data_IF_525137367778
#
_entry.id   IF_525137367778
#
_cell.length_a   1.000
_cell.length_b   1.000
_cell.length_c   1.000
_cell.angle_alpha   90.00
_cell.angle_beta   90.00
_cell.angle_gamma   90.00
#
_symmetry.space_group_name_H-M   'P 1'
#
loop_
_entity.id
_entity.type
_entity.pdbx_description
1 polymer ?
#
# COMPACT_ATOMS: atom_id res chain seq x y z
N UNK A 1 -8.10 -3.34 -10.17
CA UNK A 1 -8.25 -2.21 -11.79
C UNK A 1 -7.13 -0.84 -11.09
N UNK A 2 -7.41 -0.30 -9.59
CA UNK A 2 -6.38 0.83 -9.39
C UNK A 2 -4.82 0.54 -9.87
N UNK A 3 -4.54 -0.29 -8.98
CA UNK A 3 -2.71 -0.33 -9.15
C UNK A 3 -2.41 0.14 -10.57
N UNK A 4 -3.35 -0.76 -11.52
CA UNK A 4 -2.62 -0.69 -13.20
C UNK A 4 -3.29 0.62 -13.11
N UNK A 5 -4.32 1.38 -13.00
CA UNK A 5 -4.80 2.52 -13.15
C UNK A 5 -3.58 3.98 -12.79
N UNK A 6 -3.34 3.46 -11.87
CA UNK A 6 -1.84 4.38 -10.96
C UNK A 6 -0.55 4.48 -11.39
N UNK A 7 -0.46 3.36 -12.09
CA UNK A 7 1.11 3.07 -12.63
C UNK A 7 0.98 3.80 -14.11
N UNK A 8 -0.01 3.28 -14.95
CA UNK A 8 0.14 4.39 -16.19
C UNK A 8 -0.09 5.56 -15.83
N UNK A 9 -0.33 6.27 -14.65
CA UNK A 9 -0.35 7.27 -14.32
C UNK A 9 0.88 8.24 -14.20
N UNK A 10 1.83 7.38 -13.31
CA UNK A 10 2.71 7.45 -13.16
C UNK A 10 4.23 7.47 -14.65
N UNK A 11 3.66 6.01 -15.13
CA UNK A 11 4.22 5.93 -16.34
C UNK A 11 4.35 7.08 -17.55
N UNK A 12 3.42 8.15 -17.61
CA UNK A 12 2.65 9.52 -18.28
C UNK A 12 3.99 10.22 -17.96
N UNK A 13 4.49 10.27 -16.69
CA UNK A 13 5.31 11.25 -16.25
C UNK A 13 6.62 11.04 -17.15
N UNK A 14 7.29 10.03 -18.37
CA UNK A 14 8.16 9.52 -18.96
C UNK A 14 8.09 9.31 -20.20
N UNK A 15 8.68 10.03 -21.41
CA UNK A 15 8.67 10.05 -22.77
C UNK A 15 9.17 8.27 -23.25
N UNK A 16 9.79 7.79 -22.62
CA UNK A 16 10.35 6.71 -23.16
C UNK A 16 10.37 5.09 -22.51
N UNK A 17 9.25 5.00 -21.88
CA UNK A 17 8.38 4.21 -20.95
C UNK A 17 7.52 2.91 -21.95
N UNK A 18 8.13 1.61 -21.28
CA UNK A 18 7.30 0.29 -22.07
C UNK A 18 5.82 0.64 -21.47
N UNK A 19 5.31 1.13 -21.68
CA UNK A 19 3.69 0.66 -21.23
C UNK A 19 3.10 -0.85 -21.19
N UNK A 20 3.35 -1.80 -22.02
CA UNK A 20 3.47 -3.40 -21.91
C UNK A 20 4.26 -3.56 -20.35
N UNK A 21 5.35 -3.45 -20.46
CA UNK A 21 6.00 -3.58 -19.30
C UNK A 21 5.49 -3.13 -17.72
N UNK A 22 5.05 -1.98 -17.92
CA UNK A 22 4.25 -1.39 -17.02
C UNK A 22 2.81 -2.02 -16.60
N UNK A 23 1.98 -2.57 -17.70
CA UNK A 23 0.89 -3.33 -17.58
C UNK A 23 1.38 -4.76 -16.69
N UNK A 24 2.37 -5.44 -17.54
CA UNK A 24 2.64 -6.80 -16.59
C UNK A 24 2.86 -6.99 -15.41
N UNK A 25 3.93 -6.25 -14.92
CA UNK A 25 4.46 -5.38 -13.70
C UNK A 25 3.56 -5.53 -13.05
N UNK A 26 2.40 -4.49 -12.84
CA UNK A 26 1.37 -4.29 -12.44
C UNK A 26 0.11 -5.32 -12.07
N UNK A 27 0.07 -6.05 -12.97
CA UNK A 27 -0.66 -6.96 -13.25
C UNK A 27 0.03 -8.24 -12.37
N UNK A 28 1.13 -8.94 -12.10
CA UNK A 28 1.59 -9.87 -11.72
C UNK A 28 2.24 -9.32 -10.38
N UNK A 29 2.22 -8.38 -9.69
CA UNK A 29 2.79 -7.76 -8.21
C UNK A 29 2.98 -8.75 -7.14
N UNK A 30 1.12 -9.04 -7.44
CA UNK A 30 0.27 -9.74 -6.13
C UNK A 30 -0.23 -10.56 -6.52
N UNK A 31 0.57 -11.33 -7.39
CA UNK A 31 -0.57 -12.35 -7.84
C UNK A 31 -0.12 -14.01 -6.78
N UNK A 32 1.08 -14.26 -6.45
CA UNK A 32 1.27 -15.28 -5.52
C UNK A 32 0.91 -14.51 -3.71
N UNK A 33 0.18 -13.50 -3.74
CA UNK A 33 -0.01 -13.01 -2.66
C UNK A 33 -1.31 -13.91 -1.64
N UNK A 34 -1.79 -14.39 -2.39
CA UNK A 34 -2.90 -15.49 -1.81
C UNK A 34 -2.47 -16.66 -1.22
N UNK A 35 -1.27 -17.07 -1.88
CA UNK A 35 -0.27 -18.41 -1.19
C UNK A 35 0.82 -18.29 -0.31
N UNK A 36 1.23 -17.21 -0.24
CA UNK A 36 2.65 -16.98 0.71
C UNK A 36 2.84 -15.45 0.74
N UNK A 37 1.71 -14.61 2.23
CA UNK A 37 1.63 -13.41 2.03
C UNK A 37 3.29 -12.53 2.39
N UNK A 38 4.05 -13.57 2.85
CA UNK A 38 5.74 -12.92 3.43
C UNK A 38 6.29 -12.74 2.25
N UNK A 39 6.59 -13.38 1.43
CA UNK A 39 7.57 -14.00 0.00
C UNK A 39 6.61 -13.62 -1.26
N UNK A 40 5.66 -12.92 -1.38
CA UNK A 40 4.63 -13.10 -2.44
C UNK A 40 5.00 -11.90 -3.81
N UNK A 41 6.14 -11.26 -2.88
CA UNK A 41 6.81 -10.50 -4.05
C UNK A 41 8.18 -11.80 -5.00
N UNK A 42 8.64 -12.28 -4.21
CA UNK A 42 9.83 -13.20 -4.99
C UNK A 42 8.80 -13.98 -5.90
N UNK A 43 7.71 -14.80 -5.36
CA UNK A 43 6.86 -15.75 -5.81
C UNK A 43 6.31 -15.24 -6.89
N UNK A 44 6.04 -14.00 -7.17
CA UNK A 44 5.16 -13.22 -8.15
C UNK A 44 5.67 -13.29 -9.40
N UNK A 45 6.64 -12.44 -9.04
CA UNK A 45 8.49 -12.27 -9.76
C UNK A 45 8.56 -13.68 -10.07
N UNK A 46 8.99 -14.83 -10.08
CA UNK A 46 9.12 -16.16 -10.13
C UNK A 46 8.13 -16.83 -11.24
N UNK A 47 7.16 -16.70 -10.84
CA UNK A 47 5.81 -16.83 -11.51
C UNK A 47 5.73 -16.16 -12.64
N UNK A 48 5.68 -14.96 -13.01
CA UNK A 48 6.28 -14.25 -14.22
C UNK A 48 7.41 -14.76 -15.30
N UNK A 49 8.46 -14.74 -14.21
CA UNK A 49 9.88 -15.20 -15.08
C UNK A 49 9.76 -16.49 -15.70
N UNK A 50 9.76 -17.30 -15.46
CA UNK A 50 8.87 -18.78 -15.36
C UNK A 50 8.19 -19.46 -16.34
N UNK A 51 7.18 -17.71 -17.02
CA UNK A 51 6.03 -18.00 -17.65
C UNK A 51 6.50 -18.22 -19.15
N UNK A 52 6.60 -19.30 -19.71
CA UNK A 52 6.87 -19.48 -21.33
C UNK A 52 6.28 -18.29 -21.99
N UNK A 53 5.21 -18.13 -21.84
CA UNK A 53 4.03 -17.44 -22.93
C UNK A 53 4.93 -15.86 -22.90
N UNK A 54 5.71 -15.70 -21.79
CA UNK A 54 6.43 -14.30 -21.43
C UNK A 54 7.41 -14.12 -22.24
N UNK A 55 7.87 -15.17 -22.38
CA UNK A 55 8.99 -15.02 -23.72
C UNK A 55 8.43 -14.96 -25.33
N UNK A 56 7.25 -14.49 -25.76
CA UNK A 56 6.79 -14.77 -27.05
C UNK A 56 6.65 -12.61 -26.65
N UNK A 57 6.70 -12.16 -25.57
CA UNK A 57 6.19 -10.31 -25.71
C UNK A 57 7.36 -9.94 -25.62
N UNK A 58 8.35 -10.47 -24.64
CA UNK A 58 9.28 -9.28 -23.89
C UNK A 58 10.92 -10.48 -24.08
N UNK A 59 11.82 -9.38 -24.63
CA UNK A 59 13.18 -9.83 -24.83
C UNK A 59 14.00 -10.78 -23.29
N UNK A 60 14.78 -11.65 -23.13
CA UNK A 60 15.65 -11.49 -22.11
C UNK A 60 15.81 -10.35 -20.65
N UNK A 61 16.65 -9.50 -21.36
CA UNK A 61 16.78 -7.89 -20.31
C UNK A 61 15.24 -7.98 -19.79
N UNK A 62 14.40 -7.49 -21.01
CA UNK A 62 13.20 -6.96 -20.24
C UNK A 62 12.10 -7.96 -19.07
N UNK A 63 12.66 -9.09 -19.49
CA UNK A 63 11.71 -10.13 -18.43
C UNK A 63 12.36 -9.92 -16.99
N UNK A 64 13.92 -9.56 -17.28
CA UNK A 64 14.93 -9.70 -15.77
C UNK A 64 14.36 -8.33 -15.46
N UNK A 65 13.97 -6.84 -16.34
CA UNK A 65 13.81 -5.92 -15.24
C UNK A 65 12.13 -5.88 -14.87
N UNK A 66 11.42 -6.50 -15.57
CA UNK A 66 10.21 -6.72 -14.73
C UNK A 66 10.07 -7.58 -13.58
N UNK A 67 10.69 -8.41 -13.66
CA UNK A 67 11.26 -9.67 -12.51
C UNK A 67 11.69 -8.93 -11.15
N UNK A 68 12.66 -7.77 -11.53
CA UNK A 68 13.25 -6.91 -10.52
C UNK A 68 12.28 -6.32 -10.04
N UNK A 69 11.06 -5.35 -11.04
CA UNK A 69 10.77 -4.80 -10.46
C UNK A 69 9.17 -4.86 -9.79
N UNK A 70 8.50 -6.40 -10.31
CA UNK A 70 8.00 -7.34 -9.06
C UNK A 70 8.61 -7.18 -8.07
N UNK A 71 9.41 -7.94 -7.67
CA UNK A 71 9.54 -7.99 -5.93
C UNK A 71 10.32 -6.41 -5.43
N UNK A 72 11.13 -5.44 -5.94
CA UNK A 72 11.04 -4.37 -5.59
C UNK A 72 9.72 -3.71 -4.91
N UNK A 73 8.68 -4.04 -5.41
CA UNK A 73 7.12 -3.43 -5.23
C UNK A 73 6.74 -2.95 -3.55
N UNK A 74 7.05 -3.65 -2.85
CA UNK A 74 6.71 -3.78 -1.38
C UNK A 74 7.31 -2.43 -1.10
N UNK A 75 6.00 -1.97 0.25
CA UNK A 75 6.39 -0.84 1.39
C UNK A 75 7.65 -0.94 2.37
N UNK A 76 7.80 -2.17 2.68
CA UNK A 76 8.60 -2.92 3.20
C UNK A 76 10.38 -2.88 2.99
N UNK A 77 10.51 -2.46 1.45
CA UNK A 77 11.67 -2.24 0.91
C UNK A 77 12.65 -1.31 1.37
N UNK A 78 13.84 -1.74 1.28
CA UNK A 78 15.09 -1.34 2.57
C UNK A 78 16.10 -0.03 1.54
N UNK A 79 16.03 -0.52 0.06
CA UNK A 79 16.78 0.44 -0.63
C UNK A 79 15.70 0.29 -1.74
N UNK A 80 16.24 1.43 -2.28
CA UNK A 80 15.74 2.21 -3.75
C UNK A 80 15.30 0.57 -5.17
N UNK A 81 14.17 0.81 -5.73
CA UNK A 81 13.90 0.38 -6.75
C UNK A 81 15.15 0.18 -7.92
N UNK A 82 15.38 -1.23 -8.17
CA UNK A 82 16.46 -1.18 -9.28
C UNK A 82 16.03 -0.44 -10.42
N UNK A 83 14.67 0.16 -10.67
CA UNK A 83 14.25 0.11 -12.22
C UNK A 83 13.36 1.23 -12.00
N UNK A 84 12.95 2.40 -13.16
CA UNK A 84 12.21 3.27 -12.80
C UNK A 84 10.75 1.88 -12.95
N UNK A 85 10.60 1.00 -13.58
CA UNK A 85 9.62 0.58 -13.53
C UNK A 85 9.08 -0.39 -11.61
N UNK A 86 10.31 -0.11 -11.27
CA UNK A 86 10.05 -1.08 -9.84
C UNK A 86 9.58 0.49 -8.82
N UNK A 87 10.08 1.49 -9.26
CA UNK A 87 9.56 2.81 -8.88
C UNK A 87 7.92 2.98 -9.40
N UNK A 88 7.63 2.76 -10.63
CA UNK A 88 6.45 2.91 -10.76
C UNK A 88 5.29 1.98 -9.79
N UNK A 89 5.87 0.84 -9.56
CA UNK A 89 4.98 0.00 -8.93
C UNK A 89 4.72 -0.37 -7.52
N UNK A 90 5.88 0.70 -6.92
CA UNK A 90 6.00 0.25 -5.74
C UNK A 90 5.18 1.89 -5.18
N UNK A 91 5.26 2.96 -6.08
CA UNK A 91 4.52 4.06 -5.69
C UNK A 91 3.00 4.10 -6.15
N UNK A 92 2.42 3.29 -7.18
CA UNK A 92 1.25 2.84 -7.43
C UNK A 92 0.34 2.39 -6.66
N UNK A 93 1.80 0.97 -6.09
CA UNK A 93 0.76 0.17 -4.68
C UNK A 93 0.62 0.94 -3.76
N UNK A 94 0.92 2.17 -3.41
CA UNK A 94 0.92 2.69 -2.02
C UNK A 94 -0.88 3.48 -1.70
N UNK A 95 -1.13 2.85 -0.70
CA UNK A 95 -2.53 3.74 -0.49
C UNK A 95 -2.87 5.02 0.31
N UNK A 96 -3.41 5.49 -0.74
CA UNK A 96 -3.85 7.01 -0.65
C UNK A 96 -4.63 7.30 0.27
N UNK A 97 -5.72 6.46 0.60
CA UNK A 97 -7.24 6.54 1.48
C UNK A 97 -7.05 6.32 2.58
N UNK A 98 -7.34 7.16 3.98
CA UNK A 98 -7.32 7.00 5.25
C UNK A 98 -8.04 5.90 5.98
N UNK A 99 -9.47 6.11 5.41
CA UNK A 99 -10.62 5.43 5.63
C UNK A 99 -10.38 3.53 5.24
N UNK A 100 -9.66 3.85 3.88
CA UNK A 100 -9.61 2.28 3.64
C UNK A 100 -8.31 1.38 4.38
N UNK A 101 -7.28 2.49 4.50
CA UNK A 101 -6.16 2.30 5.61
C UNK A 101 -6.64 1.63 7.18
N UNK A 102 -7.58 2.44 7.33
CA UNK A 102 -7.95 2.38 9.03
C UNK A 102 -8.94 1.21 9.14
N UNK A 103 -9.67 0.54 7.92
CA UNK A 103 -10.99 -0.39 7.72
C UNK A 103 -10.04 -1.72 7.76
N UNK A 104 -8.91 -1.59 6.73
CA UNK A 104 -7.96 -2.85 7.07
C UNK A 104 -6.77 -3.38 8.03
N UNK A 105 -6.59 -2.19 8.31
CA UNK A 105 -6.03 -2.33 9.77
C UNK A 105 -6.86 -2.89 11.36
N UNK A 106 -8.38 -2.37 11.24
CA UNK A 106 -9.59 -2.94 12.00
C UNK A 106 -9.93 -4.47 11.88
N UNK A 107 -9.68 -4.56 10.07
CA UNK A 107 -10.37 -6.24 9.76
C UNK A 107 -9.04 -7.10 10.00
N UNK A 108 -7.82 -6.85 9.97
CA UNK A 108 -6.91 -7.49 10.28
C UNK A 108 -6.46 -7.64 11.51
N UNK A 109 -6.76 -6.83 12.47
CA UNK A 109 -6.86 -7.07 13.85
C UNK A 109 -7.57 -8.09 14.42
N UNK A 110 -9.17 -7.47 14.19
CA UNK A 110 -10.15 -8.90 14.50
C UNK A 110 -9.87 -10.08 14.07
N UNK A 111 -8.99 -10.67 13.00
CA UNK A 111 -8.92 -11.90 12.52
C UNK A 111 -7.70 -12.50 13.34
N UNK A 112 -6.61 -11.58 13.62
CA UNK A 112 -5.47 -12.08 14.11
C UNK A 112 -5.41 -11.79 15.68
N UNK A 113 -5.66 -11.26 16.17
CA UNK A 113 -5.73 -10.81 17.79
C UNK A 113 -7.24 -10.24 18.09
N UNK A 114 -8.15 -11.43 18.18
CA UNK A 114 -9.81 -11.41 18.52
C UNK A 114 -9.78 -11.04 19.92
N UNK A 115 -8.51 -11.05 21.03
CA UNK A 115 -8.25 -10.95 21.91
C UNK A 115 -8.46 -9.56 22.81
N UNK A 116 -7.92 -8.81 21.20
CA UNK A 116 -8.07 -7.88 22.03
C UNK A 116 -9.49 -7.13 22.15
N UNK A 117 -9.38 -5.82 23.55
CA UNK A 117 -10.10 -4.99 23.32
C UNK A 117 -10.29 -3.50 22.88
N UNK A 118 -10.90 -2.72 22.83
CA UNK A 118 -11.44 -1.85 21.89
C UNK A 118 -10.39 -0.84 22.17
N UNK A 119 -9.60 -0.32 23.12
CA UNK A 119 -8.74 0.22 23.44
C UNK A 119 -7.56 0.00 22.65
N UNK A 120 -6.96 -1.72 23.19
CA UNK A 120 -6.18 -2.37 22.41
C UNK A 120 -5.65 -2.36 20.70
N UNK A 121 -7.47 -2.34 20.25
CA UNK A 121 -7.48 -2.39 19.06
C UNK A 121 -7.09 -0.99 18.27
N UNK A 122 -7.10 0.26 18.96
CA UNK A 122 -7.15 1.23 18.84
C UNK A 122 -5.65 1.86 18.99
N UNK A 123 -5.13 1.35 19.47
CA UNK A 123 -3.47 1.80 20.39
C UNK A 123 -2.86 1.01 19.35
N UNK A 124 -3.24 -0.34 19.12
CA UNK A 124 -2.45 -1.18 17.74
C UNK A 124 -2.32 -0.83 16.47
N UNK A 125 -3.71 0.02 15.97
CA UNK A 125 -3.67 0.55 15.05
C UNK A 125 -2.70 2.14 14.77
N UNK A 126 -3.44 3.14 15.82
CA UNK A 126 -2.63 4.00 16.25
C UNK A 126 -1.14 3.82 15.59
N UNK A 127 -0.79 2.55 16.24
CA UNK A 127 1.28 2.48 16.17
C UNK A 127 1.08 1.96 14.98
N UNK A 128 0.67 0.89 14.24
CA UNK A 128 0.80 0.27 12.82
C UNK A 128 0.95 2.16 11.66
N UNK A 129 -0.34 2.22 11.68
CA UNK A 129 -0.35 3.69 11.13
C UNK A 129 0.55 5.22 11.42
N UNK A 130 1.33 4.96 12.56
CA UNK A 130 2.53 5.78 13.10
C UNK A 130 3.64 4.87 12.07
N UNK A 131 3.65 4.06 12.24
CA UNK A 131 5.34 3.30 11.78
C UNK A 131 5.13 3.44 10.27
N UNK A 132 4.12 2.83 9.62
CA UNK A 132 3.69 2.85 8.02
C UNK A 132 4.26 4.17 7.78
N UNK A 133 3.12 5.45 7.56
CA UNK A 133 2.80 6.25 7.05
C UNK A 133 2.84 7.67 8.14
N UNK A 134 3.76 7.81 9.58
CA UNK A 134 4.27 9.13 9.98
C UNK A 134 5.15 9.97 9.78
N UNK A 135 5.79 10.65 10.17
CA UNK A 135 6.83 11.07 9.50
C UNK A 135 8.24 10.77 9.43
N UNK A 136 8.46 9.36 10.16
CA UNK A 136 9.11 8.75 10.19
C UNK A 136 8.86 7.44 9.25
N UNK A 137 7.39 6.76 8.74
CA UNK A 137 6.69 5.80 8.17
C UNK A 137 8.06 5.43 7.46
N UNK A 138 7.83 4.29 7.20
CA UNK A 138 8.31 3.72 6.41
C UNK A 138 7.89 3.03 4.46
N UNK A 139 7.00 3.46 4.82
CA UNK A 139 6.09 3.57 3.39
C UNK A 139 6.76 4.98 2.82
N UNK A 140 7.35 4.45 1.64
CA UNK A 140 7.41 5.62 0.42
C UNK A 140 7.13 5.44 -0.96
N UNK A 141 7.11 7.28 -1.57
CA UNK A 141 6.62 7.05 -2.98
C UNK A 141 7.76 7.38 -3.16
N UNK A 142 8.37 6.71 -4.66
CA UNK A 142 9.44 7.40 -5.74
C UNK A 142 9.60 8.79 -6.47
N UNK A 143 8.38 8.37 -6.89
CA UNK A 143 7.85 9.23 -7.97
C UNK A 143 6.86 10.59 -7.11
N UNK A 144 6.82 11.83 -8.01
CA UNK A 144 5.84 12.96 -7.45
C UNK A 144 4.25 12.36 -7.46
N UNK A 145 4.16 12.34 -6.53
CA UNK A 145 2.53 12.01 -5.79
C UNK A 145 1.48 13.22 -4.90
N UNK A 146 0.96 13.89 -5.74
CA UNK A 146 0.44 15.10 -4.96
C UNK A 146 -0.91 14.07 -4.01
N UNK A 147 -1.58 12.92 -4.67
CA UNK A 147 -2.35 12.06 -3.81
C UNK A 147 -2.03 12.00 -2.64
N UNK A 148 -0.47 10.90 -2.74
CA UNK A 148 0.22 10.69 -1.64
C UNK A 148 0.56 11.67 -0.69
N UNK A 149 1.05 12.75 -1.01
CA UNK A 149 1.74 14.02 -0.23
C UNK A 149 0.35 14.61 0.80
N UNK A 150 -0.68 14.45 -0.41
CA UNK A 150 -2.29 14.83 0.75
C UNK A 150 -2.25 13.88 1.66
N UNK A 151 -2.23 12.82 1.56
CA UNK A 151 -2.81 11.67 2.44
C UNK A 151 -2.14 11.62 3.91
N UNK A 152 -0.39 11.55 3.28
CA UNK A 152 0.68 11.78 4.34
C UNK A 152 0.00 13.07 5.43
N UNK A 153 -0.37 14.78 4.99
CA UNK A 153 -0.73 15.13 5.35
C UNK A 153 -2.01 14.78 6.23
N UNK A 154 -3.20 14.47 6.07
CA UNK A 154 -3.94 14.09 6.33
C UNK A 154 -3.78 13.00 7.50
N UNK A 155 -2.84 12.09 7.37
CA UNK A 155 -2.39 11.28 8.50
C UNK A 155 -1.45 11.88 9.45
N UNK A 156 -0.72 12.70 9.02
CA UNK A 156 0.13 13.82 10.01
C UNK A 156 -0.62 14.34 11.00
N UNK A 157 -1.86 14.81 10.37
CA UNK A 157 -3.21 15.78 11.42
C UNK A 157 -3.82 14.87 12.13
N UNK A 158 -4.28 13.64 11.45
CA UNK A 158 -5.17 12.48 12.49
C UNK A 158 -4.14 11.71 13.39
N UNK A 159 -2.47 12.00 13.29
CA UNK A 159 -1.77 11.33 14.49
C UNK A 159 -1.37 12.60 15.64
N UNK A 160 -1.93 13.62 15.23
CA UNK A 160 -1.48 14.70 16.59
C UNK A 160 -1.90 14.43 18.02
N UNK A 161 -3.53 13.35 17.58
CA UNK A 161 -4.53 13.43 18.98
C UNK A 161 -4.97 12.18 18.68
N UNK A 162 -4.22 11.46 19.75
CA UNK A 162 -4.86 9.80 19.76
C UNK A 162 -5.97 9.91 20.28
N UNK A 163 -6.64 10.51 20.98
CA UNK A 163 -8.51 10.58 21.11
C UNK A 163 -9.28 10.93 20.33
N UNK A 164 -9.10 12.08 19.02
CA UNK A 164 -9.51 12.38 18.03
C UNK A 164 -8.82 10.91 16.59
N UNK A 165 -7.85 10.40 17.06
CA UNK A 165 -7.76 9.45 16.48
C UNK A 165 -8.59 8.08 16.60
N UNK A 166 -9.03 7.80 17.49
CA UNK A 166 -9.95 6.45 18.30
C UNK A 166 -10.94 6.89 18.32
N UNK A 167 -11.91 8.53 17.80
CA UNK A 167 -13.09 8.46 17.12
C UNK A 167 -13.04 8.23 15.83
N UNK A 168 -12.46 8.37 15.09
CA UNK A 168 -12.26 8.42 13.66
C UNK A 168 -12.04 6.79 13.54
N UNK A 169 -11.56 6.31 14.29
CA UNK A 169 -10.85 4.76 14.03
C UNK A 169 -12.33 3.86 13.99
N UNK A 170 -13.15 4.20 15.61
CA UNK A 170 -14.37 3.87 15.56
C UNK A 170 -15.31 4.14 14.94
N UNK A 171 -15.47 5.14 14.09
CA UNK A 171 -16.46 5.82 13.30
C UNK A 171 -16.80 5.37 12.08
N UNK A 172 -15.40 4.78 11.36
CA UNK A 172 -15.16 4.44 9.97
C UNK A 172 -15.27 2.83 10.29
N UNK A 173 -15.41 1.90 11.36
CA UNK A 173 -15.40 0.69 11.54
C UNK A 173 -16.96 0.83 11.77
N UNK A 174 -17.81 1.31 12.23
CA UNK A 174 -19.18 1.51 12.50
C UNK A 174 -18.91 1.18 14.07
N UNK A 175 -18.36 1.40 14.78
CA UNK A 175 -18.10 0.91 16.10
C UNK A 175 -19.24 2.10 17.17
N UNK A 176 -19.35 3.15 16.99
CA UNK A 176 -19.67 4.36 17.33
C UNK A 176 -20.83 4.88 15.87
N UNK A 177 -21.68 5.54 16.56
CA UNK A 177 -23.13 5.72 15.52
C UNK A 177 -22.35 7.55 15.84
N UNK A 178 -22.35 8.12 14.40
CA UNK A 178 -22.77 10.11 14.36
C UNK A 178 -23.50 10.70 15.45
N UNK A 179 -24.43 10.17 16.12
CA UNK A 179 -25.27 10.71 17.31
C UNK A 179 -24.47 10.77 18.37
N UNK A 180 -23.32 9.37 18.71
CA UNK A 180 -22.87 9.72 20.10
C UNK A 180 -21.52 10.01 20.26
N UNK A 181 -20.89 10.57 19.25
CA UNK A 181 -19.75 11.64 18.60
C UNK A 181 -19.99 13.06 19.50
N UNK A 182 -21.57 13.59 19.18
CA UNK A 182 -21.60 14.76 19.93
C UNK A 182 -21.75 14.70 21.66
N UNK A 183 -21.92 12.95 22.57
CA UNK A 183 -22.11 13.37 23.72
C UNK A 183 -20.72 13.44 24.19
N UNK A 184 -19.72 12.47 23.30
CA UNK A 184 -18.32 12.40 23.60
C UNK A 184 -17.73 14.05 23.89
N UNK A 185 -18.18 14.58 22.89
CA UNK A 185 -17.43 16.30 23.03
C UNK A 185 -17.72 16.58 24.24
N UNK A 186 -18.62 16.71 24.82
CA UNK A 186 -19.12 17.55 25.70
C UNK A 186 -18.90 17.41 27.14
N UNK A 187 -18.17 16.37 27.36
CA UNK A 187 -17.63 15.80 28.58
C UNK A 187 -15.98 16.22 28.47
#
# INVERSE_FOLDING_TARGET
>A
MYVIGRSFKFANQFENIDLNMVYVVASFHDLAHHIDKDNHEVLSANLFYLNEKMKEFFTYEQRGIIKDAIEDHRASLDHEPRSIYGKIISSADRNVDIISSLKRTHAYTIKHYPELDLNEMINRAYNHISEKFGDCGYAKVWLVDEEFDKFKNDVKELLKDKYTFGIKYMEVNNIIDTKEKKKIKTL
#
